data_IF_550477284226
#
_entry.id   IF_550477284226
#
_cell.length_a   1.000
_cell.length_b   1.000
_cell.length_c   1.000
_cell.angle_alpha   90.00
_cell.angle_beta   90.00
_cell.angle_gamma   90.00
#
_symmetry.space_group_name_H-M   'P 1'
#
loop_
_entity.id
_entity.type
_entity.pdbx_description
1 polymer ?
#
# COMPACT_ATOMS: atom_id res chain seq x y z
N UNK A 1 -16.95 14.83 15.18
CA UNK A 1 -15.96 13.77 14.53
C UNK A 1 -15.77 13.23 15.86
N UNK A 2 -15.54 11.86 15.44
CA UNK A 2 -14.89 10.97 16.59
C UNK A 2 -13.42 11.27 17.17
N UNK A 3 -12.69 10.80 18.11
CA UNK A 3 -11.52 11.20 18.45
C UNK A 3 -10.21 10.49 17.67
N UNK A 4 -10.75 9.09 16.83
CA UNK A 4 -10.34 8.23 15.77
C UNK A 4 -10.08 8.88 14.42
N UNK A 5 -11.52 9.19 14.05
CA UNK A 5 -11.55 9.51 12.71
C UNK A 5 -10.63 10.81 12.81
N UNK A 6 -10.54 11.87 13.89
CA UNK A 6 -9.72 12.80 13.93
C UNK A 6 -8.20 12.87 13.85
N UNK A 7 -8.02 11.91 14.56
CA UNK A 7 -6.05 10.84 14.11
C UNK A 7 -6.01 10.58 12.78
N UNK A 8 -6.40 9.69 12.49
CA UNK A 8 -6.81 9.28 11.21
C UNK A 8 -6.41 10.00 10.11
N UNK A 9 -7.33 10.90 10.43
CA UNK A 9 -7.60 11.91 9.14
C UNK A 9 -5.97 12.91 9.22
N UNK A 10 -6.13 13.56 10.71
CA UNK A 10 -4.63 14.49 10.76
C UNK A 10 -3.17 13.29 9.99
N UNK A 11 -3.19 12.28 10.20
CA UNK A 11 -1.96 11.28 9.81
C UNK A 11 -2.32 10.93 7.88
N UNK A 12 -3.77 11.14 7.23
CA UNK A 12 -4.02 10.75 6.17
C UNK A 12 -2.42 11.02 5.25
N UNK A 13 -1.97 12.25 4.75
CA UNK A 13 -1.00 12.06 3.98
C UNK A 13 0.13 11.33 4.40
N UNK A 14 0.54 11.04 5.47
CA UNK A 14 1.50 10.23 6.01
C UNK A 14 1.22 8.99 5.44
N UNK A 15 -0.07 8.16 5.63
CA UNK A 15 -0.10 6.75 5.33
C UNK A 15 -0.19 7.34 3.46
N UNK A 16 -0.85 7.99 3.43
CA UNK A 16 -0.73 7.75 1.63
C UNK A 16 0.84 7.94 1.11
N UNK A 17 1.79 8.89 1.89
CA UNK A 17 3.63 8.65 1.47
C UNK A 17 3.70 7.53 1.96
N UNK A 18 3.64 6.77 2.57
CA UNK A 18 3.81 6.07 2.89
C UNK A 18 3.40 4.54 1.91
N UNK A 19 2.29 4.16 1.31
CA UNK A 19 1.80 3.54 0.28
C UNK A 19 2.91 3.69 -0.81
N UNK A 20 2.78 5.11 -1.27
CA UNK A 20 4.02 5.30 -2.64
C UNK A 20 5.64 4.84 -2.07
N UNK A 21 6.01 4.99 -0.96
CA UNK A 21 7.28 4.58 -0.76
C UNK A 21 7.37 3.32 -0.95
N UNK A 22 6.51 2.50 -0.59
CA UNK A 22 6.21 0.85 -0.91
C UNK A 22 6.45 0.57 -2.08
N UNK A 23 5.41 1.68 -2.90
CA UNK A 23 5.52 1.54 -4.30
C UNK A 23 7.20 1.75 -5.22
N UNK A 24 7.75 3.08 -4.99
CA UNK A 24 9.00 3.28 -5.30
C UNK A 24 10.05 2.12 -4.98
N UNK A 25 9.81 1.69 -3.44
CA UNK A 25 10.77 0.34 -3.92
C UNK A 25 10.67 -0.70 -4.33
N UNK A 26 9.53 -0.90 -4.62
CA UNK A 26 9.72 -2.32 -5.63
C UNK A 26 9.81 -2.08 -7.35
N UNK A 27 9.55 -0.55 -7.46
CA UNK A 27 10.13 -0.32 -8.82
C UNK A 27 11.90 0.00 -8.92
N UNK A 28 12.35 0.01 -7.61
CA UNK A 28 13.74 0.19 -8.03
C UNK A 28 14.72 -1.08 -8.08
N UNK A 29 13.75 -2.33 -6.86
CA UNK A 29 14.27 -3.43 -6.81
C UNK A 29 14.19 -3.93 -8.56
N UNK A 30 12.88 -3.62 -9.17
CA UNK A 30 13.21 -4.10 -10.46
C UNK A 30 13.83 -3.68 -11.36
N UNK A 31 14.28 -1.88 -11.38
CA UNK A 31 15.72 -2.06 -11.89
C UNK A 31 16.82 -1.99 -11.75
N UNK A 32 16.91 -2.71 -10.80
CA UNK A 32 18.15 -3.62 -10.25
C UNK A 32 18.09 -4.70 -11.06
N UNK A 33 17.43 -5.73 -10.55
CA UNK A 33 17.31 -6.65 -11.64
C UNK A 33 16.92 -6.87 -12.90
N UNK A 34 16.25 -5.90 -13.44
CA UNK A 34 16.10 -5.90 -15.06
C UNK A 34 16.71 -4.76 -15.50
N UNK A 35 18.25 -4.51 -16.19
CA UNK A 35 18.41 -3.58 -16.77
C UNK A 35 17.66 -2.55 -17.96
N UNK A 36 16.69 -3.79 -18.60
CA UNK A 36 16.15 -3.25 -19.79
C UNK A 36 14.64 -3.32 -19.08
N UNK A 37 14.19 -3.14 -17.90
CA UNK A 37 12.97 -3.09 -17.66
C UNK A 37 11.52 -2.29 -18.06
N UNK A 38 10.82 -2.45 -18.58
CA UNK A 38 9.19 -1.61 -18.62
C UNK A 38 9.44 -1.11 -17.88
N UNK A 39 9.20 0.20 -17.00
CA UNK A 39 8.94 0.94 -16.09
C UNK A 39 7.18 1.05 -15.72
N UNK A 40 6.64 0.94 -17.28
CA UNK A 40 5.39 0.90 -17.03
C UNK A 40 4.59 0.02 -16.79
N UNK A 41 4.89 -1.52 -17.48
CA UNK A 41 4.63 -2.44 -16.92
C UNK A 41 4.62 -3.16 -15.77
N UNK A 42 5.97 -2.69 -15.38
CA UNK A 42 6.54 -3.07 -13.67
C UNK A 42 5.42 -2.14 -13.15
N UNK A 43 5.40 -0.83 -13.13
CA UNK A 43 4.36 -0.26 -12.41
C UNK A 43 3.21 -0.75 -11.51
N UNK A 44 2.65 -0.86 -13.10
CA UNK A 44 1.35 -1.71 -13.48
C UNK A 44 1.03 -2.78 -12.70
N UNK A 45 2.05 -3.80 -12.60
CA UNK A 45 1.90 -5.25 -11.82
C UNK A 45 2.12 -5.03 -10.60
N UNK A 46 3.11 -3.86 -9.95
CA UNK A 46 3.35 -3.32 -8.51
C UNK A 46 1.77 -2.93 -8.07
N UNK A 47 1.26 -2.22 -8.94
CA UNK A 47 -0.19 -1.44 -8.25
C UNK A 47 -1.04 -2.40 -8.15
N UNK A 48 -1.29 -3.34 -9.18
CA UNK A 48 -2.02 -4.65 -9.00
C UNK A 48 -2.07 -5.54 -7.48
N UNK A 49 -0.68 -5.64 -7.46
CA UNK A 49 -0.01 -6.68 -6.18
C UNK A 49 -0.47 -5.72 -5.03
N UNK A 50 -0.26 -4.54 -5.39
CA UNK A 50 -0.67 -3.60 -3.78
C UNK A 50 -2.35 -3.76 -3.21
N UNK A 51 -3.11 -3.50 -4.63
CA UNK A 51 -4.34 -3.61 -4.25
C UNK A 51 -5.00 -5.03 -3.85
N UNK A 52 -4.33 -6.01 -4.58
CA UNK A 52 -4.85 -7.04 -3.97
C UNK A 52 -4.48 -7.33 -2.46
N UNK A 53 -3.17 -6.92 -2.03
CA UNK A 53 -2.61 -6.76 -0.60
C UNK A 53 -3.83 -6.30 0.31
N UNK A 54 -4.07 -4.74 -0.42
CA UNK A 54 -5.25 -4.11 0.53
C UNK A 54 -6.65 -4.73 0.83
N UNK A 55 -7.11 -5.28 -0.32
CA UNK A 55 -8.25 -6.23 -0.55
C UNK A 55 -8.13 -7.18 0.30
N UNK A 56 -7.39 -7.69 0.46
CA UNK A 56 -7.11 -8.56 1.84
C UNK A 56 -7.14 -8.72 3.11
N UNK A 57 -6.21 -6.77 3.14
CA UNK A 57 -6.25 -6.18 4.63
C UNK A 57 -7.95 -5.68 4.86
N UNK A 58 -8.94 -5.47 4.14
CA UNK A 58 -9.77 -5.03 4.42
C UNK A 58 -11.16 -6.61 4.19
N UNK A 59 -10.96 -7.77 3.79
CA UNK A 59 -11.45 -8.98 4.59
C UNK A 59 -10.93 -8.86 5.83
N UNK A 60 -9.49 -8.95 6.28
CA UNK A 60 -9.44 -9.39 7.40
C UNK A 60 -10.22 -8.19 8.59
N UNK A 61 -10.28 -7.05 8.34
CA UNK A 61 -10.80 -6.21 8.89
C UNK A 61 -12.33 -6.21 9.09
N UNK A 62 -12.64 -6.80 8.65
CA UNK A 62 -14.23 -7.52 8.74
C UNK A 62 -15.00 -8.44 8.92
N UNK A 63 -13.59 -9.83 9.01
CA UNK A 63 -13.62 -10.64 10.10
C UNK A 63 -13.32 -10.74 11.43
N UNK A 64 -12.95 -9.40 11.91
CA UNK A 64 -12.69 -8.68 13.21
C UNK A 64 -11.54 -9.33 13.62
N UNK A 65 -10.30 -9.85 12.70
CA UNK A 65 -9.15 -10.12 13.02
C UNK A 65 -8.25 -9.18 13.43
N UNK A 66 -8.51 -7.35 13.62
CA UNK A 66 -7.98 -6.80 14.41
C UNK A 66 -8.67 -5.84 15.51
N UNK A 67 -9.84 -7.05 15.92
CA UNK A 67 -10.05 -6.44 17.39
C UNK A 67 -9.77 -7.27 18.15
N UNK A 68 -8.97 -5.83 19.41
CA UNK A 68 -8.40 -5.97 20.33
C UNK A 68 -8.67 -7.57 21.10
N UNK A 69 -7.49 -8.40 20.95
CA UNK A 69 -7.48 -9.53 22.25
C UNK A 69 -7.54 -8.42 23.95
#
# INVERSE_FOLDING_TARGET
MNPVEKDILARKNEIILEIRAVFKANMKITSWDVPEADDQLAGELIVNIMQEALDKLKEELQEGNFSNS
#
